data_IF_302115230105
#
_entry.id   IF_302115230105
#
_cell.length_a   1.000
_cell.length_b   1.000
_cell.length_c   1.000
_cell.angle_alpha   90.00
_cell.angle_beta   90.00
_cell.angle_gamma   90.00
#
_symmetry.space_group_name_H-M   'P 1'
#
loop_
_entity.id
_entity.type
_entity.pdbx_description
1 polymer ?
#
# COMPACT_ATOMS: atom_id res chain seq x y z
N UNK A 1 5.70 -20.92 23.61
CA UNK A 1 4.85 -20.21 24.42
C UNK A 1 4.10 -19.13 23.83
N UNK A 2 4.43 -18.38 22.72
CA UNK A 2 4.00 -17.21 22.33
C UNK A 2 2.99 -17.39 21.62
N UNK A 3 2.50 -18.39 20.60
CA UNK A 3 1.77 -18.88 20.58
C UNK A 3 0.38 -19.39 21.08
N UNK A 4 0.50 -20.07 22.37
CA UNK A 4 -0.03 -19.92 23.15
C UNK A 4 -1.12 -18.85 23.50
N UNK A 5 0.02 -17.52 24.12
CA UNK A 5 -0.30 -16.60 24.18
C UNK A 5 -1.62 -15.66 23.15
N UNK A 6 -1.04 -15.81 21.85
CA UNK A 6 -1.87 -15.41 20.92
C UNK A 6 -3.02 -16.17 20.60
N UNK A 7 -3.02 -17.09 20.80
CA UNK A 7 -4.55 -17.90 20.46
C UNK A 7 -4.92 -17.43 21.84
N UNK A 8 -4.78 -16.94 22.79
CA UNK A 8 -5.46 -16.87 24.01
C UNK A 8 -6.12 -15.33 23.92
N UNK A 9 -5.13 -14.65 23.03
CA UNK A 9 -5.77 -13.30 22.78
C UNK A 9 -7.32 -13.49 21.95
N UNK A 10 -6.83 -14.24 20.91
CA UNK A 10 -7.93 -14.65 19.76
C UNK A 10 -8.97 -14.91 20.35
N UNK A 11 -9.33 -16.07 21.18
CA UNK A 11 -9.91 -16.31 22.20
C UNK A 11 -10.95 -15.08 22.94
N UNK A 12 -9.56 -14.33 23.51
CA UNK A 12 -11.01 -13.00 24.39
C UNK A 12 -11.56 -12.56 23.32
N UNK A 13 -11.03 -12.21 22.55
CA UNK A 13 -11.13 -11.00 21.04
C UNK A 13 -12.87 -11.62 20.47
N UNK A 14 -12.83 -13.22 20.76
CA UNK A 14 -13.70 -13.64 20.17
C UNK A 14 -14.86 -14.03 21.43
N UNK A 15 -14.20 -13.86 22.21
CA UNK A 15 -15.70 -14.14 23.92
C UNK A 15 -16.40 -12.88 23.85
N UNK A 16 -15.31 -11.70 23.70
CA UNK A 16 -16.23 -10.43 23.85
C UNK A 16 -17.42 -10.32 22.49
N UNK A 17 -16.81 -10.73 21.08
CA UNK A 17 -17.60 -10.68 20.10
C UNK A 17 -19.44 -11.71 20.98
N UNK A 18 -19.02 -12.60 21.26
CA UNK A 18 -19.89 -13.72 20.77
C UNK A 18 -20.69 -13.68 22.81
N UNK A 19 -20.55 -12.73 23.53
CA UNK A 19 -20.77 -12.46 24.52
C UNK A 19 -21.77 -11.23 24.58
N UNK A 20 -21.24 -9.98 23.21
CA UNK A 20 -22.19 -9.92 22.72
C UNK A 20 -23.41 -9.79 22.21
N UNK A 21 -23.63 -11.03 21.92
CA UNK A 21 -24.83 -11.66 20.92
C UNK A 21 -25.76 -12.45 21.95
N UNK A 22 -25.02 -13.25 22.58
CA UNK A 22 -25.50 -13.47 24.02
C UNK A 22 -26.34 -12.66 25.00
N UNK A 23 -26.16 -11.15 25.10
CA UNK A 23 -26.56 -10.34 26.20
C UNK A 23 -27.71 -9.62 25.01
N UNK A 24 -27.89 -9.89 23.92
CA UNK A 24 -29.34 -9.61 23.31
C UNK A 24 -30.32 -8.78 23.98
N UNK A 25 -30.89 -9.08 24.98
CA UNK A 25 -32.36 -8.75 25.93
C UNK A 25 -31.58 -7.76 26.88
N UNK A 26 -30.20 -6.96 26.92
CA UNK A 26 -30.25 -5.85 27.57
C UNK A 26 -29.97 -4.54 27.21
N UNK A 27 -30.03 -3.31 27.55
CA UNK A 27 -29.68 -2.00 27.00
C UNK A 27 -28.60 -2.16 26.12
N UNK A 28 -28.81 -1.14 25.29
CA UNK A 28 -27.41 -0.89 24.15
C UNK A 28 -26.38 -0.62 24.45
N UNK A 29 -25.94 0.34 25.50
CA UNK A 29 -24.74 0.71 26.19
C UNK A 29 -24.09 -0.09 26.90
N UNK A 30 -24.63 -1.29 27.40
CA UNK A 30 -23.47 -2.41 27.83
C UNK A 30 -23.14 -3.33 27.21
N UNK A 31 -23.96 -3.54 26.23
CA UNK A 31 -23.34 -4.45 25.19
C UNK A 31 -22.17 -3.61 24.50
N UNK A 32 -22.36 -2.46 23.93
CA UNK A 32 -20.67 -1.50 23.48
C UNK A 32 -19.67 -1.69 24.38
N UNK A 33 -20.46 -1.51 25.51
CA UNK A 33 -19.09 -1.45 26.93
C UNK A 33 -18.16 -2.47 26.91
N UNK A 34 -19.30 -3.98 26.65
CA UNK A 34 -18.41 -5.48 27.33
C UNK A 34 -17.69 -5.71 25.83
N UNK A 35 -18.14 -4.77 24.43
CA UNK A 35 -17.21 -5.43 23.13
C UNK A 35 -15.75 -4.39 23.62
N UNK A 36 -15.93 -3.00 23.74
CA UNK A 36 -15.28 -1.82 24.06
C UNK A 36 -14.11 -2.63 24.84
N UNK A 37 -14.30 -3.12 26.17
CA UNK A 37 -13.64 -3.63 26.79
C UNK A 37 -12.76 -5.15 26.25
N UNK A 38 -13.54 -5.96 26.05
CA UNK A 38 -12.84 -7.13 25.33
C UNK A 38 -12.01 -6.69 24.15
N UNK A 39 -12.06 -5.22 23.71
CA UNK A 39 -11.30 -4.98 22.25
C UNK A 39 -9.85 -4.55 23.15
N UNK A 40 -10.46 -3.61 24.12
CA UNK A 40 -8.81 -2.99 24.42
C UNK A 40 -8.08 -3.86 25.44
N UNK A 41 -8.61 -5.42 25.76
CA UNK A 41 -8.31 -6.33 26.86
C UNK A 41 -7.01 -7.16 25.62
N UNK A 42 -7.88 -7.81 24.26
CA UNK A 42 -7.20 -8.00 23.47
C UNK A 42 -5.99 -7.39 22.82
N UNK A 43 -6.50 -6.15 22.72
CA UNK A 43 -5.62 -5.37 21.95
C UNK A 43 -4.04 -4.98 22.82
N UNK A 44 -4.36 -4.53 23.99
CA UNK A 44 -3.29 -5.00 25.11
C UNK A 44 -2.83 -6.16 25.51
N UNK A 45 -3.22 -7.26 25.19
CA UNK A 45 -2.64 -8.78 25.25
C UNK A 45 -2.01 -9.10 24.19
N UNK A 46 -2.26 -8.20 22.56
CA UNK A 46 -1.47 -8.23 22.09
C UNK A 46 -0.38 -7.43 21.72
N UNK A 47 -0.44 -5.93 22.17
CA UNK A 47 1.20 -5.41 22.45
C UNK A 47 1.60 -6.10 23.03
N UNK A 48 1.81 -6.49 24.19
CA UNK A 48 2.44 -7.52 25.27
C UNK A 48 3.34 -8.58 24.58
N UNK A 49 3.00 -9.01 23.96
CA UNK A 49 3.48 -10.23 23.36
C UNK A 49 4.08 -10.10 22.23
N UNK A 50 5.32 -11.15 22.25
CA UNK A 50 6.83 -11.09 21.35
C UNK A 50 6.17 -10.67 20.24
N UNK A 51 5.44 -11.01 19.35
CA UNK A 51 5.11 -10.84 17.91
C UNK A 51 4.61 -9.37 17.87
N UNK A 52 3.73 -8.81 18.81
CA UNK A 52 3.06 -7.45 18.63
C UNK A 52 4.42 -6.95 18.88
N UNK A 53 5.34 -6.79 19.81
CA UNK A 53 6.72 -5.80 19.89
C UNK A 53 7.64 -6.06 19.12
N UNK A 54 7.45 -7.68 18.06
CA UNK A 54 8.67 -7.15 16.87
C UNK A 54 8.04 -6.51 15.98
N UNK A 55 6.49 -6.07 15.58
CA UNK A 55 5.84 -5.53 14.84
C UNK A 55 6.34 -4.05 15.09
N UNK A 56 5.73 -3.62 16.30
CA UNK A 56 6.20 -2.22 16.61
C UNK A 56 7.80 -2.17 16.93
N UNK A 57 8.92 -2.89 16.84
CA UNK A 57 10.30 -2.97 16.24
C UNK A 57 10.01 -2.67 15.23
N UNK A 58 9.73 -3.10 14.26
CA UNK A 58 9.93 -3.46 12.43
C UNK A 58 9.53 -2.36 12.29
N UNK A 59 8.30 -0.98 12.53
CA UNK A 59 8.04 -0.34 12.23
C UNK A 59 8.83 0.88 12.77
N UNK A 60 9.75 1.29 13.21
CA UNK A 60 10.35 1.87 14.31
C UNK A 60 12.10 1.80 13.38
N UNK A 61 12.41 0.13 12.93
CA UNK A 61 13.50 -0.12 12.44
C UNK A 61 13.03 0.69 10.33
N UNK A 62 11.75 0.24 10.27
CA UNK A 62 11.32 0.97 8.69
C UNK A 62 11.28 2.14 8.49
N UNK A 63 11.42 3.37 9.93
CA UNK A 63 11.27 4.37 9.81
C UNK A 63 12.71 5.13 9.81
N UNK A 64 13.52 4.53 10.24
CA UNK A 64 14.90 4.43 11.01
C UNK A 64 15.48 4.59 9.32
N UNK A 65 15.18 3.18 8.69
CA UNK A 65 15.30 3.19 7.38
C UNK A 65 14.96 3.60 6.23
N UNK A 66 14.05 4.44 6.29
CA UNK A 66 13.59 5.46 5.47
C UNK A 66 14.20 6.49 5.29
N UNK A 67 14.67 7.47 6.66
CA UNK A 67 15.39 8.54 6.93
C UNK A 67 16.92 8.12 6.59
N UNK A 68 17.11 6.53 5.61
CA UNK A 68 18.45 6.81 5.14
C UNK A 68 18.37 6.85 3.66
N UNK A 69 17.05 6.61 2.87
CA UNK A 69 16.90 6.78 1.88
C UNK A 69 16.90 8.73 1.69
N UNK A 70 18.33 8.79 0.49
CA UNK A 70 18.93 9.89 0.66
C UNK A 70 18.24 10.50 -0.96
N UNK A 71 17.29 10.91 -0.61
CA UNK A 71 16.24 11.79 -1.96
C UNK A 71 17.32 12.30 -2.72
N UNK A 72 17.25 11.69 -4.00
CA UNK A 72 17.89 13.04 -4.95
C UNK A 72 17.42 14.35 -4.88
N UNK A 73 18.37 14.93 -5.33
CA UNK A 73 18.58 16.53 -5.14
C UNK A 73 17.05 16.48 -6.17
N UNK A 74 16.59 17.90 -6.32
CA UNK A 74 15.71 18.57 -7.33
C UNK A 74 16.65 18.76 -8.61
N UNK A 75 17.74 18.62 -8.58
CA UNK A 75 19.06 19.36 -9.47
C UNK A 75 18.71 18.15 -10.98
N UNK A 76 19.21 16.84 -9.55
CA UNK A 76 19.52 15.30 -10.28
C UNK A 76 18.32 14.86 -10.87
N UNK A 77 17.13 15.23 -10.24
CA UNK A 77 15.80 14.16 -10.71
C UNK A 77 15.00 15.25 -11.53
N UNK A 78 15.72 16.34 -12.27
CA UNK A 78 15.38 17.10 -13.23
C UNK A 78 16.28 17.05 -14.14
N UNK A 79 17.10 17.07 -13.89
CA UNK A 79 18.58 16.64 -15.17
C UNK A 79 18.25 14.90 -15.87
N UNK A 80 17.72 14.24 -14.79
CA UNK A 80 17.59 12.58 -15.61
C UNK A 80 16.11 12.91 -16.34
N UNK A 81 15.37 13.32 -15.78
CA UNK A 81 13.29 14.20 -16.37
C UNK A 81 14.26 14.03 -17.61
N UNK A 82 14.98 15.45 -17.45
CA UNK A 82 14.86 15.71 -18.83
C UNK A 82 15.83 15.42 -20.15
N UNK A 83 16.85 14.59 -19.58
CA UNK A 83 17.57 13.79 -20.98
C UNK A 83 16.55 12.99 -21.38
N UNK A 84 15.27 12.35 -20.69
CA UNK A 84 14.43 10.79 -21.26
C UNK A 84 13.45 12.37 -21.53
N UNK A 85 13.31 13.41 -21.39
CA UNK A 85 11.98 14.57 -22.49
C UNK A 85 12.69 14.26 -23.35
N UNK A 86 14.09 14.62 -23.26
CA UNK A 86 14.94 15.23 -25.16
C UNK A 86 14.64 13.70 -25.65
N UNK A 87 15.37 12.36 -25.09
CA UNK A 87 15.32 11.19 -25.55
C UNK A 87 13.17 10.89 -26.19
N UNK A 88 12.71 11.01 -25.72
CA UNK A 88 11.47 10.94 -26.29
C UNK A 88 10.88 11.91 -27.29
N UNK A 89 11.54 12.99 -27.55
CA UNK A 89 10.89 14.18 -28.83
C UNK A 89 11.84 13.40 -29.61
N UNK A 90 12.96 12.84 -29.96
CA UNK A 90 14.25 12.57 -30.86
C UNK A 90 13.66 11.39 -31.61
N UNK A 91 12.91 10.74 -30.45
CA UNK A 91 11.98 8.92 -31.05
C UNK A 91 10.63 9.68 -31.44
N UNK A 92 9.82 10.47 -31.52
CA UNK A 92 9.01 11.02 -31.87
C UNK A 92 8.64 11.45 -33.16
N UNK A 93 10.31 12.04 -32.93
CA UNK A 93 10.45 12.86 -34.39
C UNK A 93 10.70 12.19 -35.42
N UNK A 94 11.51 10.61 -35.34
CA UNK A 94 11.83 9.90 -35.79
C UNK A 94 11.02 8.75 -36.29
N UNK A 95 9.63 8.51 -35.61
CA UNK A 95 8.91 7.62 -36.01
C UNK A 95 7.78 8.57 -36.66
N UNK A 96 7.60 10.07 -36.61
CA UNK A 96 6.67 10.66 -37.56
C UNK A 96 7.37 10.89 -38.86
N UNK A 97 8.62 11.00 -38.93
CA UNK A 97 9.48 10.75 -40.20
C UNK A 97 9.05 9.18 -41.47
N UNK A 98 9.57 8.14 -40.36
CA UNK A 98 9.11 7.17 -41.17
C UNK A 98 7.64 6.33 -40.81
N UNK A 99 6.96 6.86 -40.61
CA UNK A 99 5.40 7.26 -40.51
C UNK A 99 4.99 8.17 -41.71
N UNK A 100 5.34 8.91 -42.11
CA UNK A 100 4.91 10.12 -43.21
C UNK A 100 5.69 9.18 -44.36
N UNK A 101 6.65 8.85 -44.43
CA UNK A 101 7.19 7.83 -45.45
C UNK A 101 6.35 6.84 -46.11
N UNK A 102 6.18 5.92 -44.66
CA UNK A 102 5.27 4.93 -45.00
C UNK A 102 4.07 5.22 -45.29
N UNK A 103 3.58 6.18 -44.65
CA UNK A 103 2.13 6.28 -45.16
C UNK A 103 2.25 7.23 -46.82
N UNK A 104 3.12 7.51 -46.85
CA UNK A 104 3.26 8.03 -48.66
C UNK A 104 3.27 7.23 -49.94
N UNK A 105 4.01 6.39 -48.92
CA UNK A 105 4.17 5.09 -50.03
C UNK A 105 3.24 4.16 -50.22
N UNK A 106 2.54 3.96 -49.39
CA UNK A 106 1.07 3.30 -48.95
C UNK A 106 -0.07 3.97 -50.06
N UNK A 107 0.18 5.49 -50.18
CA UNK A 107 -0.99 5.83 -50.62
C UNK A 107 -0.15 6.06 -52.11
N UNK A 108 1.04 5.82 -52.46
CA UNK A 108 1.42 5.67 -54.10
C UNK A 108 1.17 4.33 -54.33
N UNK A 109 0.91 3.12 -53.67
CA UNK A 109 0.93 2.05 -54.17
C UNK A 109 -0.46 1.84 -54.08
N UNK A 110 -1.79 2.11 -53.35
CA UNK A 110 -2.96 2.31 -53.60
C UNK A 110 -3.95 3.32 -54.70
N UNK A 111 -2.83 3.55 -55.26
CA UNK A 111 -3.52 4.67 -55.81
C UNK A 111 -4.11 5.84 -55.38
N UNK A 112 -4.56 6.04 -54.33
CA UNK A 112 -5.50 6.93 -53.10
C UNK A 112 -4.88 8.39 -53.56
N UNK A 113 -5.17 8.83 -54.77
CA UNK A 113 -4.68 10.41 -55.01
C UNK A 113 -6.33 11.23 -53.82
N UNK A 114 -5.42 11.96 -52.50
CA UNK A 114 -6.57 12.64 -52.31
C UNK A 114 -5.13 13.27 -51.08
#
# INVERSE_FOLDING_TARGET
>A
MDKLKLSFSALIFAAGIVGSYMLSDLPMVVRVLCVLVGFALSFGMLSLTVKGQDLIQFGREAIVETKKVVWPTRKETAQTTGIVVVFVLVMALVLWGIDGVLGSLIRMILGVEG
#
